data_IF_413158380164
#
_entry.id   IF_413158380164
#
_cell.length_a   1.000
_cell.length_b   1.000
_cell.length_c   1.000
_cell.angle_alpha   90.00
_cell.angle_beta   90.00
_cell.angle_gamma   90.00
#
_symmetry.space_group_name_H-M   'P 1'
#
loop_
_entity.id
_entity.type
_entity.pdbx_description
1 polymer ?
#
# COMPACT_ATOMS: atom_id res chain seq x y z
N UNK A 1 3.23 16.83 12.18
CA UNK A 1 1.73 16.73 12.52
C UNK A 1 1.23 15.04 11.71
N UNK A 2 1.48 13.86 12.34
CA UNK A 2 1.53 12.62 12.10
C UNK A 2 -0.04 12.79 11.94
N UNK A 3 -0.65 12.34 10.86
CA UNK A 3 -2.67 12.49 10.48
C UNK A 3 -2.69 11.14 11.28
N UNK A 4 -3.86 11.38 12.41
CA UNK A 4 -3.82 10.06 13.11
C UNK A 4 -5.05 9.11 12.40
N UNK A 5 -5.53 9.75 10.94
CA UNK A 5 -6.42 8.97 10.26
C UNK A 5 -5.04 8.31 8.97
N UNK A 6 -4.20 8.59 8.92
CA UNK A 6 -2.86 7.58 8.06
C UNK A 6 -2.92 6.23 8.95
N UNK A 7 -2.48 6.69 10.53
CA UNK A 7 -2.26 5.05 11.34
C UNK A 7 -3.62 4.34 11.54
N UNK A 8 -5.35 4.83 11.51
CA UNK A 8 -5.83 3.85 11.40
C UNK A 8 -6.02 3.04 10.59
N UNK A 9 -6.32 3.71 8.94
CA UNK A 9 -5.91 2.91 7.32
C UNK A 9 -5.15 1.92 7.60
N UNK A 10 -3.51 2.94 7.89
CA UNK A 10 -2.85 1.79 7.82
C UNK A 10 -3.12 0.32 8.51
N UNK A 11 -3.29 0.19 10.02
CA UNK A 11 -3.61 -0.50 10.92
C UNK A 11 -5.19 -1.39 10.22
N UNK A 12 -5.89 -0.88 9.46
CA UNK A 12 -7.06 -1.24 9.04
C UNK A 12 -6.35 -2.67 7.67
N UNK A 13 -5.72 -1.94 7.50
CA UNK A 13 -5.06 -2.82 5.84
C UNK A 13 -4.45 -3.87 6.02
N UNK A 14 -3.44 -2.99 7.22
CA UNK A 14 -2.17 -4.14 7.50
C UNK A 14 -3.12 -5.55 8.48
N UNK A 15 -3.97 -5.06 9.37
CA UNK A 15 -4.96 -6.50 9.55
C UNK A 15 -5.40 -7.64 8.80
N UNK A 16 -6.24 -6.40 7.80
CA UNK A 16 -6.51 -8.00 6.46
C UNK A 16 -5.78 -7.98 6.20
N UNK A 17 -4.58 -7.55 5.52
CA UNK A 17 -2.98 -8.03 4.76
C UNK A 17 -2.70 -9.43 5.68
N UNK A 18 -2.91 -9.24 7.06
CA UNK A 18 -1.97 -10.06 7.73
C UNK A 18 -3.31 -11.36 7.84
N UNK A 19 -4.60 -11.09 7.91
CA UNK A 19 -5.16 -11.72 7.72
C UNK A 19 -5.25 -12.92 6.55
N UNK A 20 -5.29 -12.15 5.28
CA UNK A 20 -5.79 -13.26 4.09
C UNK A 20 -4.41 -13.38 3.29
N UNK A 21 -3.47 -12.38 3.54
CA UNK A 21 -1.72 -13.03 3.02
C UNK A 21 -0.88 -13.06 3.80
N UNK A 22 -1.07 -13.72 4.77
CA UNK A 22 -0.38 -14.10 6.15
C UNK A 22 1.69 -14.43 5.51
N UNK A 23 1.20 -15.39 4.86
CA UNK A 23 2.62 -16.14 4.61
C UNK A 23 3.90 -15.11 3.38
N UNK A 24 3.13 -14.31 2.65
CA UNK A 24 3.71 -13.45 1.76
C UNK A 24 4.04 -11.99 2.78
N UNK A 25 3.11 -11.92 3.46
CA UNK A 25 3.38 -10.34 4.62
C UNK A 25 4.44 -10.63 5.49
N UNK A 26 4.44 -11.80 5.95
CA UNK A 26 5.63 -12.13 7.08
C UNK A 26 6.94 -12.21 6.31
N UNK A 27 6.95 -13.58 5.08
CA UNK A 27 8.31 -12.98 4.25
C UNK A 27 8.79 -11.62 3.54
N UNK A 28 7.82 -10.60 2.94
CA UNK A 28 8.34 -9.47 2.56
C UNK A 28 8.81 -8.89 4.19
N UNK A 29 8.21 -9.09 5.08
CA UNK A 29 8.84 -8.44 6.60
C UNK A 29 10.22 -8.56 6.74
N UNK A 30 10.39 -10.34 7.02
CA UNK A 30 11.65 -10.45 7.34
C UNK A 30 12.41 -10.13 6.37
N UNK A 31 12.65 -10.05 5.04
CA UNK A 31 13.36 -9.69 4.06
C UNK A 31 13.87 -8.31 4.65
N UNK A 32 13.10 -7.26 4.93
CA UNK A 32 13.13 -6.10 4.83
C UNK A 32 13.50 -5.87 6.92
N UNK A 33 13.91 -7.23 7.27
CA UNK A 33 14.27 -7.24 8.50
C UNK A 33 16.06 -7.99 8.49
N UNK A 34 16.37 -7.83 7.28
CA UNK A 34 17.83 -8.20 7.26
C UNK A 34 18.55 -6.98 7.71
N UNK A 35 19.93 -7.16 7.63
CA UNK A 35 21.35 -6.01 8.30
C UNK A 35 21.52 -5.23 7.10
N UNK A 36 21.23 -5.59 5.58
CA UNK A 36 21.47 -5.02 4.33
C UNK A 36 20.15 -5.08 3.79
N UNK A 37 19.00 -4.58 4.23
CA UNK A 37 17.44 -4.15 3.63
C UNK A 37 17.73 -3.57 2.16
N UNK A 38 18.03 -4.57 1.58
CA UNK A 38 17.94 -3.89 0.13
C UNK A 38 16.45 -4.00 -0.78
N UNK A 39 15.66 -2.99 -1.06
CA UNK A 39 14.46 -3.08 -1.79
C UNK A 39 14.53 -3.73 -2.88
N UNK A 40 15.74 -3.79 -3.83
CA UNK A 40 15.92 -5.38 -4.71
C UNK A 40 15.72 -6.10 -4.33
N UNK A 41 16.74 -6.53 -3.44
CA UNK A 41 16.89 -7.93 -2.72
C UNK A 41 15.28 -8.61 -2.19
N UNK A 42 14.35 -7.68 -1.96
CA UNK A 42 13.07 -8.09 -1.42
C UNK A 42 12.34 -7.54 -2.44
N UNK A 43 12.20 -7.54 -3.72
CA UNK A 43 11.61 -7.17 -4.65
C UNK A 43 10.63 -8.32 -4.96
N UNK A 44 11.11 -9.58 -4.92
CA UNK A 44 10.56 -10.68 -5.06
C UNK A 44 9.85 -11.35 -4.45
N UNK A 45 9.32 -10.42 -2.96
CA UNK A 45 8.73 -10.69 -1.99
C UNK A 45 7.79 -9.91 -2.16
N UNK A 46 8.05 -8.85 -2.26
CA UNK A 46 7.60 -7.39 -2.90
C UNK A 46 5.71 -7.97 -3.69
N UNK A 47 6.63 -8.39 -4.74
CA UNK A 47 5.99 -8.57 -5.75
C UNK A 47 4.71 -9.45 -5.32
N UNK A 48 5.30 -10.65 -5.06
CA UNK A 48 4.63 -11.96 -3.93
C UNK A 48 3.45 -11.71 -3.06
N UNK A 49 3.60 -10.37 -2.08
CA UNK A 49 2.44 -9.66 -1.61
C UNK A 49 1.57 -8.90 -2.36
N UNK A 50 1.96 -7.71 -3.25
CA UNK A 50 1.30 -7.62 -4.13
C UNK A 50 0.22 -7.94 -4.70
N UNK A 51 1.52 -9.11 -5.11
CA UNK A 51 0.16 -10.05 -6.10
C UNK A 51 -0.99 -10.51 -5.44
N UNK A 52 -0.76 -10.88 -3.94
CA UNK A 52 -1.85 -11.54 -3.39
C UNK A 52 -3.20 -10.62 -2.63
N UNK A 53 -2.11 -9.45 -2.24
CA UNK A 53 -3.28 -8.12 -1.52
C UNK A 53 -4.59 -7.71 -2.99
N UNK A 54 -3.61 -8.24 -4.29
CA UNK A 54 -4.53 -7.69 -5.15
C UNK A 54 -5.86 -8.73 -6.02
N UNK A 55 -5.44 -10.02 -5.25
CA UNK A 55 -6.30 -11.17 -5.39
C UNK A 55 -7.16 -11.75 -4.46
N UNK A 56 -6.43 -11.15 -3.02
CA UNK A 56 -7.20 -12.01 -1.89
C UNK A 56 -7.64 -10.79 -0.54
N UNK A 57 -7.08 -9.84 -0.74
CA UNK A 57 -7.63 -8.73 0.29
C UNK A 57 -8.92 -8.18 -0.22
N UNK A 58 -9.94 -8.43 0.56
CA UNK A 58 -11.28 -7.75 0.13
C UNK A 58 -11.25 -6.31 0.50
N UNK A 59 -10.85 -5.77 1.24
CA UNK A 59 -10.47 -4.27 1.90
C UNK A 59 -10.36 -3.41 0.31
N UNK A 60 -8.73 -3.77 -0.06
CA UNK A 60 -7.93 -3.47 -1.34
C UNK A 60 -8.81 -3.64 -2.63
N UNK A 61 -9.12 -4.57 -2.75
CA UNK A 61 -10.33 -4.40 -4.02
C UNK A 61 -11.37 -3.39 -3.96
N UNK A 62 -12.01 -3.51 -2.68
CA UNK A 62 -12.99 -2.26 -2.98
C UNK A 62 -12.49 -0.39 -2.34
N UNK A 63 -11.17 -0.72 -2.42
CA UNK A 63 -10.65 0.90 -2.57
C UNK A 63 -10.18 0.67 -3.69
N UNK A 64 -9.63 -0.75 -5.12
CA UNK A 64 -9.51 -0.67 -6.13
C UNK A 64 -10.25 -0.21 -7.28
N UNK A 65 -11.31 -0.55 -6.59
CA UNK A 65 -12.86 -0.11 -7.30
C UNK A 65 -13.21 0.94 -7.13
N UNK A 66 -13.44 1.66 -6.18
CA UNK A 66 -13.89 3.08 -5.37
C UNK A 66 -12.95 4.07 -5.81
N UNK A 67 -11.81 3.83 -5.38
CA UNK A 67 -10.93 4.74 -5.52
C UNK A 67 -9.84 4.53 -6.85
N UNK A 68 -10.06 3.94 -7.99
CA UNK A 68 -9.45 3.77 -8.89
C UNK A 68 -8.80 5.02 -9.98
N UNK A 69 -9.94 6.05 -10.00
CA UNK A 69 -9.37 6.97 -10.20
C UNK A 69 -8.19 7.72 -9.72
N UNK A 70 -8.11 7.96 -8.26
CA UNK A 70 -7.46 8.56 -7.16
C UNK A 70 -5.54 7.66 -7.67
N UNK A 71 -6.07 6.22 -7.61
CA UNK A 71 -4.82 5.46 -7.25
C UNK A 71 -4.31 6.10 -8.98
N UNK A 72 -4.80 5.86 -9.88
CA UNK A 72 -4.36 6.22 -11.36
C UNK A 72 -3.84 7.60 -11.66
N UNK A 73 -4.02 8.92 -10.61
CA UNK A 73 -3.64 10.06 -10.06
C UNK A 73 -2.48 9.28 -9.61
N UNK A 74 -2.45 8.89 -8.41
CA UNK A 74 -0.77 8.95 -7.71
C UNK A 74 0.10 8.40 -8.04
N UNK A 75 -0.54 7.34 -9.04
CA UNK A 75 0.51 6.30 -9.84
C UNK A 75 1.37 7.20 -10.96
N UNK A 76 0.24 8.19 -11.69
CA UNK A 76 0.99 9.08 -13.03
C UNK A 76 1.90 9.98 -12.42
N UNK A 77 1.14 10.74 -11.15
CA UNK A 77 2.46 11.35 -10.52
C UNK A 77 3.83 10.81 -10.11
N UNK A 78 3.86 9.94 -9.66
CA UNK A 78 4.93 9.09 -8.88
C UNK A 78 5.35 8.50 -10.48
N UNK A 79 5.44 8.42 -11.74
CA UNK A 79 6.08 7.73 -12.81
C UNK A 79 6.58 9.30 -13.56
N UNK A 80 5.61 10.48 -13.48
CA UNK A 80 6.30 11.71 -13.77
C UNK A 80 7.88 12.04 -12.46
N UNK A 81 7.76 11.57 -11.35
CA UNK A 81 8.21 11.99 -10.77
C UNK A 81 9.69 11.46 -10.36
N UNK A 82 9.48 10.53 -11.24
CA UNK A 82 10.74 9.33 -11.03
C UNK A 82 10.32 8.71 -9.17
N UNK A 83 9.91 8.15 -9.23
CA UNK A 83 8.62 7.18 -7.69
C UNK A 83 9.27 8.40 -6.70
N UNK A 84 9.40 10.10 -6.87
CA UNK A 84 9.25 10.83 -5.57
C UNK A 84 8.00 11.08 -4.41
N UNK A 85 7.77 10.32 -3.48
CA UNK A 85 6.51 10.49 -2.90
C UNK A 85 6.34 11.71 -2.60
N UNK A 86 7.37 12.34 -1.85
CA UNK A 86 7.26 13.57 -1.45
C UNK A 86 6.56 15.17 -2.56
N UNK A 87 6.75 14.45 -3.53
CA UNK A 87 6.38 15.33 -4.63
C UNK A 87 5.22 15.21 -4.99
N UNK A 88 4.30 13.62 -4.78
CA UNK A 88 3.10 13.24 -5.21
C UNK A 88 2.26 13.39 -3.84
N UNK A 89 2.38 14.03 -2.75
CA UNK A 89 2.24 14.05 -1.03
C UNK A 89 0.37 14.51 -1.36
N UNK A 90 -0.18 15.23 -2.58
CA UNK A 90 -1.31 15.44 -2.62
C UNK A 90 -2.11 14.62 -2.90
N UNK A 91 -2.10 13.79 -4.09
CA UNK A 91 -2.35 12.85 -4.90
C UNK A 91 -2.47 11.62 -3.79
N UNK A 92 -1.58 11.72 -3.00
CA UNK A 92 -1.62 10.77 -1.60
C UNK A 92 -2.51 10.77 -0.73
N UNK A 93 -2.60 11.83 -0.38
CA UNK A 93 -3.62 12.17 0.38
C UNK A 93 -5.07 12.09 0.22
N UNK A 94 -5.29 12.31 -1.43
CA UNK A 94 -6.38 12.09 -1.86
C UNK A 94 -7.18 10.77 -2.29
N UNK A 95 -6.22 9.86 -2.26
CA UNK A 95 -6.07 8.72 -2.15
C UNK A 95 -6.19 8.07 -1.12
N UNK A 96 -5.60 8.65 0.09
CA UNK A 96 -5.95 8.38 1.47
C UNK A 96 -7.31 8.67 1.64
N UNK A 97 -7.99 9.58 2.05
CA UNK A 97 -9.19 9.92 1.48
C UNK A 97 -9.84 9.50 1.40
N UNK A 98 -10.30 9.45 0.39
CA UNK A 98 -10.72 8.14 -0.63
C UNK A 98 -10.75 6.70 -0.15
N UNK A 99 -9.45 6.02 0.59
CA UNK A 99 -9.30 4.58 0.71
C UNK A 99 -10.16 4.52 2.27
N UNK A 100 -10.39 5.52 2.76
CA UNK A 100 -10.67 5.39 4.34
C UNK A 100 -12.35 6.02 4.23
N UNK A 101 -12.98 6.59 3.33
CA UNK A 101 -14.28 6.60 3.36
C UNK A 101 -15.05 5.60 2.64
N UNK A 102 -13.68 4.43 2.14
CA UNK A 102 -14.25 3.24 1.39
C UNK A 102 -14.41 1.79 2.38
N UNK A 103 -13.70 1.89 3.80
CA UNK A 103 -13.49 0.98 4.66
C UNK A 103 -14.15 2.11 5.89
N UNK A 104 -14.83 2.60 6.16
CA UNK A 104 -15.53 2.97 7.26
C UNK A 104 -16.76 2.59 6.77
#
# INVERSE_FOLDING_TARGET
>A
MVSEKGGLLDQILLEDIARHCPHQFLAFHQCMTLPEPDPNQCAQQQQQLAKCIRTAVPSFHKIQGECAGKLQVYEACLRINNSNTKACTSELQSLRKCAFGTLQ
#
